data_IF_569172707393
#
_entry.id   IF_569172707393
#
_cell.length_a   1.000
_cell.length_b   1.000
_cell.length_c   1.000
_cell.angle_alpha   90.00
_cell.angle_beta   90.00
_cell.angle_gamma   90.00
#
_symmetry.space_group_name_H-M   'P 1'
#
loop_
_entity.id
_entity.type
_entity.pdbx_description
1 polymer ?
#
# COMPACT_ATOMS: atom_id res chain seq x y z
N UNK A 1 -11.79 16.64 39.11
CA UNK A 1 -11.81 15.27 38.28
C UNK A 1 -10.83 15.45 36.94
N UNK A 2 -9.80 15.75 36.68
CA UNK A 2 -8.92 16.47 35.90
C UNK A 2 -9.20 14.93 34.73
N UNK A 3 -9.94 15.68 33.52
CA UNK A 3 -9.48 15.37 32.35
C UNK A 3 -8.46 14.97 31.63
N UNK A 4 -7.62 14.90 31.57
CA UNK A 4 -6.41 13.68 30.64
C UNK A 4 -6.63 13.96 29.22
N UNK A 5 -6.41 15.41 29.02
CA UNK A 5 -6.40 15.76 27.50
C UNK A 5 -5.59 14.61 26.83
N UNK A 6 -5.91 13.53 26.28
CA UNK A 6 -5.30 12.75 25.03
C UNK A 6 -4.42 13.77 24.11
N UNK A 7 -3.36 13.96 24.03
CA UNK A 7 -3.02 14.33 22.72
C UNK A 7 -2.95 13.09 21.06
N UNK A 8 -3.38 13.33 20.15
CA UNK A 8 -3.65 12.33 19.14
C UNK A 8 -2.23 12.45 18.38
N UNK A 9 -1.89 11.19 18.36
CA UNK A 9 -0.89 11.28 17.53
C UNK A 9 -1.33 10.33 16.24
N UNK A 10 -1.30 11.25 15.16
CA UNK A 10 -1.71 10.84 14.06
C UNK A 10 -0.42 10.15 12.97
N UNK A 11 0.75 10.21 13.73
CA UNK A 11 1.63 9.60 12.56
C UNK A 11 1.25 8.23 12.33
N UNK A 12 0.70 7.58 12.93
CA UNK A 12 0.25 6.11 12.49
C UNK A 12 -0.57 5.69 11.64
N UNK A 13 -1.79 6.45 11.52
CA UNK A 13 -2.54 6.91 10.81
C UNK A 13 -2.13 7.42 9.58
N UNK A 14 -1.38 8.36 9.59
CA UNK A 14 -1.00 8.91 8.11
C UNK A 14 0.38 7.88 7.78
N UNK A 15 0.99 6.92 7.79
CA UNK A 15 1.56 5.85 7.40
C UNK A 15 1.06 4.65 6.64
N UNK A 16 -0.51 4.50 7.81
CA UNK A 16 -1.57 3.84 6.66
C UNK A 16 -2.19 3.97 5.87
N UNK A 17 -2.82 4.75 5.43
CA UNK A 17 -3.60 5.65 4.67
C UNK A 17 -1.95 5.92 3.65
N UNK A 18 -1.37 6.84 3.92
CA UNK A 18 -0.02 6.91 2.70
C UNK A 18 0.50 5.76 1.97
N UNK A 19 0.19 4.55 2.81
CA UNK A 19 0.88 3.38 1.98
C UNK A 19 0.11 3.43 0.92
N UNK A 20 -1.00 3.65 0.37
CA UNK A 20 -1.80 3.51 -0.22
C UNK A 20 -1.24 4.81 -1.90
N UNK A 21 -0.05 5.72 -1.66
CA UNK A 21 0.80 6.38 -2.51
C UNK A 21 1.60 5.24 -3.62
N UNK A 22 1.02 4.54 -2.80
CA UNK A 22 1.89 3.09 -3.78
C UNK A 22 1.95 3.37 -5.41
N UNK A 23 0.21 3.74 -5.46
CA UNK A 23 -0.60 3.50 -6.66
C UNK A 23 -0.06 4.76 -7.53
N UNK A 24 0.50 5.72 -7.08
CA UNK A 24 0.77 6.91 -8.02
C UNK A 24 1.92 6.35 -9.18
N UNK A 25 2.70 5.16 -9.19
CA UNK A 25 3.31 4.67 -10.53
C UNK A 25 2.15 4.36 -11.63
N UNK A 26 0.79 4.23 -11.61
CA UNK A 26 -0.38 3.71 -11.77
C UNK A 26 -0.56 5.00 -12.84
N UNK A 27 -0.09 6.25 -12.74
CA UNK A 27 0.16 7.45 -13.85
C UNK A 27 0.67 7.49 -14.75
N UNK A 28 1.83 6.55 -14.45
CA UNK A 28 2.61 6.50 -15.80
C UNK A 28 2.22 5.28 -16.62
N UNK A 29 0.78 4.96 -16.94
CA UNK A 29 0.38 4.02 -17.48
C UNK A 29 0.23 4.36 -18.95
N UNK A 30 0.30 3.92 -19.94
CA UNK A 30 -0.43 4.15 -21.22
C UNK A 30 -1.06 2.90 -21.85
N UNK A 31 -2.64 3.76 -21.82
CA UNK A 31 -3.20 4.56 -21.28
C UNK A 31 -3.67 4.73 -19.69
N UNK A 32 -3.21 5.85 -19.70
CA UNK A 32 -3.48 5.91 -18.18
C UNK A 32 -4.72 6.24 -17.24
N UNK A 33 -5.87 5.72 -18.65
CA UNK A 33 -7.55 5.57 -17.47
C UNK A 33 -7.12 3.64 -17.95
N UNK A 34 -6.79 3.12 -18.29
CA UNK A 34 -6.76 1.42 -18.68
C UNK A 34 -7.29 0.68 -17.37
N UNK A 35 -8.37 0.10 -18.08
CA UNK A 35 -9.69 -0.46 -17.08
C UNK A 35 -8.52 -1.48 -16.82
N UNK A 36 -7.44 -2.76 -17.01
CA UNK A 36 -6.77 -3.53 -16.34
C UNK A 36 -5.56 -2.90 -15.77
N UNK A 37 -5.45 -1.21 -15.75
CA UNK A 37 -4.45 -0.79 -14.78
C UNK A 37 -3.48 -1.58 -13.44
N UNK A 38 -4.50 -1.73 -12.43
CA UNK A 38 -4.48 -2.57 -11.15
C UNK A 38 -3.90 -3.75 -11.53
N UNK A 39 -3.08 -4.45 -12.27
CA UNK A 39 -1.96 -5.65 -12.94
C UNK A 39 -0.98 -5.61 -12.36
N UNK A 40 -0.47 -6.28 -11.84
CA UNK A 40 1.01 -6.36 -11.44
C UNK A 40 1.96 -6.33 -12.32
N UNK A 41 1.89 -6.70 -13.86
CA UNK A 41 2.63 -6.21 -15.06
C UNK A 41 2.65 -4.85 -15.71
N UNK A 42 1.42 -4.41 -14.69
CA UNK A 42 1.87 -2.73 -15.37
C UNK A 42 2.95 -1.82 -15.56
N UNK A 43 3.20 -1.36 -13.87
CA UNK A 43 3.82 -0.19 -13.51
C UNK A 43 5.44 -0.70 -12.30
N UNK A 44 5.85 0.18 -12.21
CA UNK A 44 7.70 -0.15 -11.66
C UNK A 44 7.47 -0.75 -10.27
N UNK A 45 6.51 -0.17 -9.36
CA UNK A 45 6.34 -0.41 -8.30
C UNK A 45 5.48 -2.42 -7.76
N UNK A 46 4.47 -2.08 -8.92
CA UNK A 46 3.79 -3.54 -8.73
C UNK A 46 4.22 -4.25 -9.40
N UNK A 47 5.59 -4.24 -10.54
CA UNK A 47 6.15 -5.21 -11.53
C UNK A 47 7.14 -5.70 -10.50
N UNK A 48 7.58 -5.39 -9.16
CA UNK A 48 8.35 -5.70 -8.40
C UNK A 48 7.92 -5.54 -6.71
N UNK A 49 6.65 -6.15 -6.80
CA UNK A 49 5.51 -6.77 -5.99
C UNK A 49 6.44 -7.30 -5.03
N UNK A 50 6.79 -8.42 -5.27
CA UNK A 50 7.57 -9.39 -4.64
C UNK A 50 8.22 -8.57 -3.34
N UNK A 51 9.15 -7.84 -3.83
CA UNK A 51 10.11 -7.09 -3.35
C UNK A 51 9.74 -6.30 -2.12
N UNK A 52 8.59 -5.30 -2.81
CA UNK A 52 8.10 -4.44 -1.78
C UNK A 52 7.07 -4.91 -0.78
N UNK A 53 6.63 -6.36 -1.03
CA UNK A 53 5.67 -7.13 -0.08
C UNK A 53 6.94 -7.77 0.74
N UNK A 54 7.98 -8.16 0.64
CA UNK A 54 8.87 -8.79 1.04
C UNK A 54 9.47 -7.55 2.54
N UNK A 55 10.14 -6.43 1.99
CA UNK A 55 10.15 -5.12 2.83
C UNK A 55 9.09 -4.75 3.44
N UNK A 56 7.66 -4.71 3.36
CA UNK A 56 6.37 -4.51 3.76
C UNK A 56 6.30 -5.29 5.28
N UNK A 57 6.70 -6.82 4.66
CA UNK A 57 6.75 -7.62 6.15
C UNK A 57 7.49 -7.43 6.62
N UNK A 58 8.96 -7.18 6.47
CA UNK A 58 10.39 -6.49 7.60
C UNK A 58 9.82 -5.68 8.42
N UNK A 59 9.17 -4.68 8.04
CA UNK A 59 8.77 -2.85 8.42
C UNK A 59 7.95 -3.48 9.56
N UNK A 60 7.20 -4.26 9.85
CA UNK A 60 6.19 -4.57 11.14
C UNK A 60 6.83 -5.25 12.26
N UNK A 61 8.07 -5.35 12.15
CA UNK A 61 9.25 -5.44 13.53
C UNK A 61 9.06 -4.58 13.51
N UNK A 62 9.69 -2.76 13.15
CA UNK A 62 10.45 -1.43 13.56
C UNK A 62 8.55 -0.77 13.55
N UNK A 63 8.44 0.12 14.54
CA UNK A 63 7.84 0.99 14.44
C UNK A 63 8.66 2.29 14.44
N UNK A 64 7.86 3.27 13.78
CA UNK A 64 6.77 3.50 13.05
C UNK A 64 6.39 2.91 12.04
N UNK A 65 7.35 2.50 10.92
CA UNK A 65 6.82 1.52 9.76
C UNK A 65 5.91 0.82 9.55
N UNK A 66 5.68 -0.20 10.69
CA UNK A 66 4.80 -1.18 10.82
C UNK A 66 3.42 -0.53 10.16
N UNK A 67 2.77 0.73 10.70
CA UNK A 67 1.98 0.51 9.85
C UNK A 67 1.81 0.99 8.75
N UNK A 68 3.08 1.97 7.87
CA UNK A 68 3.34 1.45 6.37
C UNK A 68 3.20 0.45 5.66
N UNK A 69 3.92 -0.64 6.63
CA UNK A 69 3.97 -2.33 6.12
C UNK A 69 2.40 -3.26 6.08
N UNK A 70 1.61 -3.12 6.98
CA UNK A 70 0.28 -2.99 7.61
C UNK A 70 -0.36 -2.63 5.92
N UNK A 71 0.12 -1.37 5.87
CA UNK A 71 -0.93 -0.83 4.60
C UNK A 71 -0.80 -0.87 3.44
N UNK A 72 0.72 -1.71 3.07
CA UNK A 72 1.45 -2.23 1.68
C UNK A 72 1.16 -3.61 1.74
N UNK A 73 0.61 -4.51 2.59
CA UNK A 73 0.50 -5.71 2.63
C UNK A 73 -0.44 -5.70 2.48
N UNK A 74 -2.19 -4.94 2.78
CA UNK A 74 -3.13 -4.98 2.35
C UNK A 74 -3.51 -4.72 1.23
N UNK A 75 -2.81 -3.33 0.58
CA UNK A 75 -2.97 -3.22 -0.63
C UNK A 75 -2.49 -4.12 -1.69
N UNK A 76 -1.65 -4.81 -1.94
CA UNK A 76 -1.50 -5.65 -2.78
C UNK A 76 -2.17 -7.27 -2.51
N UNK A 77 -2.74 -6.96 -1.49
CA UNK A 77 -4.01 -7.98 -1.17
C UNK A 77 -4.65 -7.97 -2.13
N UNK A 78 -5.42 -6.02 -2.35
CA UNK A 78 -6.65 -6.27 -3.02
C UNK A 78 -6.17 -5.84 -4.69
N UNK A 79 -4.89 -6.01 -4.69
CA UNK A 79 -4.22 -5.91 -6.15
C UNK A 79 -4.54 -7.46 -6.23
N UNK A 80 -3.90 -8.28 -5.68
CA UNK A 80 -4.07 -10.03 -5.55
C UNK A 80 -5.63 -10.58 -6.09
N UNK A 81 -6.65 -9.63 -5.45
CA UNK A 81 -7.97 -10.01 -5.50
C UNK A 81 -8.54 -10.02 -6.66
N UNK A 82 -8.06 -8.46 -7.11
CA UNK A 82 -8.08 -8.23 -8.48
C UNK A 82 -7.73 -8.69 -9.53
N UNK A 83 -6.66 -8.85 -9.47
CA UNK A 83 -6.58 -10.05 -10.84
C UNK A 83 -6.52 -11.58 -11.06
N UNK A 84 -6.76 -11.84 -9.68
CA UNK A 84 -7.84 -13.41 -9.53
C UNK A 84 -8.85 -13.08 -9.87
N UNK A 85 -9.62 -11.84 -10.10
CA UNK A 85 -11.33 -11.91 -10.89
C UNK A 85 -10.83 -11.81 -11.60
N UNK A 86 -10.39 -10.92 -12.36
CA UNK A 86 -9.77 -10.76 -14.02
C UNK A 86 -9.29 -12.07 -14.96
N UNK A 87 -8.47 -12.48 -14.39
CA UNK A 87 -8.16 -13.55 -14.55
C UNK A 87 -6.89 -13.63 -15.43
N UNK A 88 -5.72 -12.34 -15.03
CA UNK A 88 -4.70 -11.95 -15.41
C UNK A 88 -3.26 -12.07 -14.99
#
# INVERSE_FOLDING_TARGET
MQIQTLNPNYADLALLVGSNLVDLDYLFSRPVYDPKRNSFKAHFLHKQWKTVLLLSVLTLLVRPLLFLGIGLILHFFLDYLYNKREEI
#
